data_IF_996809663177
#
_entry.id   IF_996809663177
#
_cell.length_a   1.000
_cell.length_b   1.000
_cell.length_c   1.000
_cell.angle_alpha   90.00
_cell.angle_beta   90.00
_cell.angle_gamma   90.00
#
_symmetry.space_group_name_H-M   'P 1'
#
loop_
_entity.id
_entity.type
_entity.pdbx_description
1 polymer ?
#
# COMPACT_ATOMS: atom_id res chain seq x y z
N UNK A 1 -6.38 17.99 -10.36
CA UNK A 1 -7.13 17.01 -8.90
C UNK A 1 -6.27 16.85 -7.92
N UNK A 2 -5.40 15.61 -8.09
CA UNK A 2 -4.65 15.31 -7.21
C UNK A 2 -3.96 16.20 -6.44
N UNK A 3 -2.80 17.07 -6.95
CA UNK A 3 -2.16 17.89 -6.32
C UNK A 3 -2.62 19.06 -4.87
N UNK A 4 -3.68 19.22 -6.03
CA UNK A 4 -4.84 20.05 -5.02
C UNK A 4 -5.44 19.43 -4.14
N UNK A 5 -5.70 17.88 -3.87
CA UNK A 5 -6.20 17.38 -2.54
C UNK A 5 -4.79 17.13 -1.52
N UNK A 6 -3.99 16.86 -2.19
CA UNK A 6 -2.93 16.36 -1.06
C UNK A 6 -2.41 18.05 -0.67
N UNK A 7 -2.31 18.75 -1.29
CA UNK A 7 -1.75 21.03 -1.06
C UNK A 7 -3.00 20.90 0.33
N UNK A 8 -4.32 20.88 0.36
CA UNK A 8 -5.61 20.93 0.98
C UNK A 8 -4.90 20.07 2.40
N UNK A 9 -5.00 18.91 2.26
CA UNK A 9 -4.25 18.20 3.00
C UNK A 9 -3.15 18.78 4.10
N UNK A 10 -1.91 18.70 3.66
CA UNK A 10 -1.07 19.85 4.05
C UNK A 10 -1.40 20.96 4.84
N UNK A 11 -1.55 21.96 4.12
CA UNK A 11 -2.43 23.12 4.78
C UNK A 11 -3.69 22.86 5.89
N UNK A 12 -4.06 21.93 5.60
CA UNK A 12 -5.14 21.70 6.95
C UNK A 12 -4.40 21.01 8.07
N UNK A 13 -3.23 20.29 7.62
CA UNK A 13 -2.41 19.25 9.03
C UNK A 13 -1.83 20.33 8.86
N UNK A 14 -0.89 21.36 8.63
CA UNK A 14 -0.32 22.48 9.10
C UNK A 14 -1.35 23.46 10.18
N UNK A 15 -2.56 23.73 9.72
CA UNK A 15 -3.02 24.30 10.37
C UNK A 15 -3.53 23.76 12.05
N UNK A 16 -3.56 22.46 11.92
CA UNK A 16 -3.99 21.33 13.15
C UNK A 16 -2.72 21.29 13.84
N UNK A 17 -1.79 21.41 13.30
CA UNK A 17 -0.45 21.04 14.14
C UNK A 17 -0.37 22.30 14.50
N UNK A 18 -0.08 23.72 13.84
CA UNK A 18 -0.28 24.55 14.46
C UNK A 18 -1.12 25.01 16.05
N UNK A 19 -2.76 24.56 15.74
CA UNK A 19 -3.21 24.56 17.31
C UNK A 19 -2.80 23.59 18.01
N UNK A 20 -2.85 22.55 17.92
CA UNK A 20 -2.05 21.76 19.01
C UNK A 20 -0.87 22.31 19.55
N UNK A 21 0.29 23.00 18.71
CA UNK A 21 1.60 23.83 19.09
C UNK A 21 0.95 24.44 20.53
N UNK A 22 -0.61 25.17 20.31
CA UNK A 22 -0.43 26.55 20.79
C UNK A 22 -1.77 25.83 22.22
N UNK A 23 -1.55 24.94 21.79
CA UNK A 23 -2.20 24.26 23.08
C UNK A 23 -1.54 23.93 23.95
N UNK A 24 -0.15 22.98 23.66
CA UNK A 24 0.72 22.57 24.53
C UNK A 24 1.75 23.63 24.72
N UNK A 25 1.79 24.85 24.09
CA UNK A 25 2.47 25.68 24.59
C UNK A 25 2.13 26.58 25.33
N UNK A 26 0.70 26.96 25.92
CA UNK A 26 -0.39 27.78 26.41
C UNK A 26 0.18 29.06 27.50
N UNK A 27 1.38 28.22 28.27
CA UNK A 27 1.57 28.73 29.45
C UNK A 27 3.73 28.85 29.13
N UNK A 28 4.50 28.61 27.92
CA UNK A 28 5.27 28.90 27.53
C UNK A 28 5.99 29.79 27.00
N UNK A 29 7.13 30.08 27.14
CA UNK A 29 7.62 30.69 26.61
C UNK A 29 7.48 31.10 24.61
N UNK A 30 7.09 32.12 24.12
CA UNK A 30 7.09 31.59 22.38
C UNK A 30 8.38 30.94 21.82
N UNK A 31 9.69 30.90 22.52
CA UNK A 31 10.57 30.15 21.52
C UNK A 31 9.86 28.66 21.70
N UNK A 32 9.13 27.97 22.69
CA UNK A 32 8.37 26.56 22.53
C UNK A 32 7.62 26.28 21.53
N UNK A 33 6.79 27.50 21.53
CA UNK A 33 5.98 27.39 20.46
C UNK A 33 6.83 27.07 18.81
N UNK A 34 7.87 27.64 18.91
CA UNK A 34 8.71 27.85 17.13
C UNK A 34 9.26 27.03 17.62
N UNK A 35 9.97 25.81 18.77
CA UNK A 35 9.87 24.25 18.80
C UNK A 35 9.30 23.43 18.21
N UNK A 36 8.34 23.29 18.87
CA UNK A 36 6.87 22.39 18.96
C UNK A 36 6.33 22.42 17.59
N UNK A 37 6.63 23.34 17.19
CA UNK A 37 5.67 23.73 15.74
C UNK A 37 6.26 22.68 14.50
N UNK A 38 7.50 22.81 14.28
CA UNK A 38 7.58 22.28 13.08
C UNK A 38 7.93 21.35 13.80
N UNK A 39 8.20 20.37 14.56
CA UNK A 39 8.26 19.16 15.08
C UNK A 39 7.11 18.02 15.10
N UNK A 40 5.77 18.85 15.54
CA UNK A 40 4.58 18.45 15.29
C UNK A 40 3.93 18.09 13.97
N UNK A 41 4.28 19.33 13.00
CA UNK A 41 3.87 19.37 11.59
C UNK A 41 5.06 18.30 11.10
N UNK A 42 6.10 17.87 11.29
CA UNK A 42 7.15 17.06 10.62
C UNK A 42 6.95 15.67 11.33
N UNK A 43 6.23 15.61 11.78
CA UNK A 43 6.01 13.84 12.57
C UNK A 43 5.46 12.60 11.42
N UNK A 44 4.61 13.14 10.40
CA UNK A 44 4.03 12.10 9.70
C UNK A 44 5.10 12.00 8.64
N UNK A 45 6.07 12.93 8.61
CA UNK A 45 7.48 12.52 7.98
C UNK A 45 8.40 11.61 8.36
N UNK A 46 8.19 11.26 9.46
CA UNK A 46 9.47 10.78 10.44
C UNK A 46 8.81 9.05 10.12
N UNK A 47 7.76 8.82 9.81
CA UNK A 47 7.17 7.29 9.57
C UNK A 47 8.25 7.10 7.75
N UNK A 48 9.04 7.36 7.52
CA UNK A 48 10.63 7.19 6.84
C UNK A 48 11.07 6.31 7.37
N UNK A 49 11.80 6.85 8.83
CA UNK A 49 12.15 6.39 9.62
C UNK A 49 12.00 4.60 10.21
N UNK A 50 10.33 4.95 10.88
CA UNK A 50 9.91 3.85 10.97
C UNK A 50 9.48 2.70 10.31
N UNK A 51 9.23 3.16 8.94
CA UNK A 51 9.21 2.27 7.75
C UNK A 51 10.55 1.21 7.62
N UNK A 52 11.80 2.09 7.47
CA UNK A 52 13.08 1.60 7.77
C UNK A 52 13.27 0.58 8.53
N UNK A 53 13.23 0.31 9.98
CA UNK A 53 13.40 0.17 10.94
C UNK A 53 12.17 -1.57 11.07
N UNK A 54 10.92 -1.17 10.59
CA UNK A 54 9.71 -2.12 10.31
C UNK A 54 10.65 -2.99 9.41
N UNK A 55 11.10 -2.58 8.59
CA UNK A 55 11.90 -3.75 7.46
C UNK A 55 12.90 -4.38 8.04
N UNK A 56 13.80 -3.75 8.89
CA UNK A 56 14.48 -4.67 9.63
C UNK A 56 14.18 -6.10 9.84
N UNK A 57 13.23 -5.65 10.81
CA UNK A 57 12.04 -6.81 11.58
C UNK A 57 11.05 -7.10 11.17
N UNK A 58 10.68 -6.84 9.79
CA UNK A 58 9.90 -7.37 9.18
C UNK A 58 10.20 -7.37 7.54
N UNK A 59 11.04 -8.92 7.49
CA UNK A 59 11.34 -8.73 5.86
C UNK A 59 10.70 -9.07 4.87
N UNK A 60 9.18 -9.40 5.00
CA UNK A 60 8.38 -10.09 3.88
C UNK A 60 7.75 -8.53 3.14
N UNK A 61 8.00 -9.29 2.14
CA UNK A 61 7.77 -8.08 0.74
C UNK A 61 5.69 -8.07 0.86
N UNK A 62 5.16 -9.01 1.20
CA UNK A 62 3.94 -9.27 0.93
C UNK A 62 3.01 -9.37 2.52
N UNK A 63 1.74 -8.76 2.50
CA UNK A 63 0.90 -8.83 3.80
C UNK A 63 -0.26 -9.40 3.57
N UNK A 64 -0.87 -10.59 3.54
CA UNK A 64 -1.60 -11.17 3.65
C UNK A 64 -2.65 -10.90 4.92
N UNK A 65 -3.87 -10.37 4.11
CA UNK A 65 -4.75 -9.59 4.88
C UNK A 65 -6.16 -10.67 4.75
N UNK A 66 -7.19 -11.16 5.75
CA UNK A 66 -7.79 -12.13 5.89
C UNK A 66 -9.31 -10.95 6.14
N UNK A 67 -10.04 -11.38 5.50
CA UNK A 67 -11.72 -10.52 5.71
C UNK A 67 -12.53 -12.02 4.95
N UNK A 68 -13.56 -12.60 6.31
CA UNK A 68 -14.18 -13.67 6.24
C UNK A 68 -13.39 -14.81 5.87
N UNK A 69 -14.20 -15.19 4.39
CA UNK A 69 -13.46 -16.45 3.41
C UNK A 69 -12.42 -15.87 1.95
N UNK A 70 -12.40 -14.66 2.51
CA UNK A 70 -11.17 -13.90 1.29
C UNK A 70 -10.00 -13.38 1.81
N UNK A 71 -8.76 -13.79 1.23
CA UNK A 71 -7.59 -13.10 1.41
C UNK A 71 -7.12 -12.20 0.14
N UNK A 72 -6.35 -11.11 1.34
CA UNK A 72 -6.24 -10.14 -0.04
C UNK A 72 -4.53 -10.00 0.26
N UNK A 73 -4.07 -10.22 -1.20
CA UNK A 73 -2.53 -10.03 -1.06
C UNK A 73 -1.91 -8.73 -1.68
N UNK A 74 -1.48 -8.13 -0.17
CA UNK A 74 -0.94 -6.81 -0.70
C UNK A 74 0.27 -6.41 -0.65
N UNK A 75 1.14 -5.22 -1.21
CA UNK A 75 2.30 -5.46 -1.00
C UNK A 75 2.94 -4.90 0.24
N UNK A 76 3.63 -5.12 1.32
CA UNK A 76 3.81 -4.95 2.42
C UNK A 76 3.93 -3.41 2.85
N UNK A 77 3.42 -2.52 3.53
CA UNK A 77 3.11 -1.28 4.30
C UNK A 77 4.27 -0.43 4.11
N UNK A 78 5.35 -1.00 5.04
CA UNK A 78 6.72 -0.46 4.77
C UNK A 78 7.60 -0.73 3.84
N UNK A 79 6.65 -1.54 2.71
CA UNK A 79 7.83 -1.89 1.23
C UNK A 79 7.81 -1.04 0.62
N UNK A 80 9.10 -0.02 -0.07
CA UNK A 80 9.07 0.76 -1.20
C UNK A 80 7.99 0.71 -2.47
N UNK A 81 7.15 1.34 -2.58
CA UNK A 81 5.84 1.27 -3.86
C UNK A 81 6.92 2.12 -5.08
N UNK A 82 8.06 2.70 -5.29
CA UNK A 82 8.53 3.46 -5.91
C UNK A 82 9.98 3.09 -5.92
N UNK A 83 10.84 3.68 -7.09
CA UNK A 83 12.55 3.17 -7.06
C UNK A 83 13.40 2.13 -6.68
N UNK A 84 12.19 0.95 -7.47
CA UNK A 84 12.41 -0.19 -7.54
C UNK A 84 13.44 -0.72 -8.42
N UNK A 85 14.45 -1.47 -8.11
CA UNK A 85 15.39 -2.30 -9.18
C UNK A 85 15.05 -3.57 -9.87
N UNK A 86 15.25 -4.17 -10.95
CA UNK A 86 14.25 -5.19 -11.66
C UNK A 86 14.41 -6.32 -10.76
N UNK A 87 15.64 -6.63 -9.75
CA UNK A 87 15.94 -7.70 -9.17
C UNK A 87 14.94 -7.33 -7.67
N UNK A 88 14.62 -6.79 -7.63
CA UNK A 88 13.76 -6.34 -6.20
C UNK A 88 12.36 -6.57 -6.61
N UNK A 89 11.89 -5.80 -8.18
CA UNK A 89 10.39 -6.34 -8.86
C UNK A 89 10.17 -7.82 -8.79
N UNK A 90 11.21 -8.40 -9.24
CA UNK A 90 11.41 -9.93 -9.20
C UNK A 90 11.11 -10.40 -7.77
N UNK A 91 11.69 -10.22 -7.03
CA UNK A 91 11.39 -10.78 -5.61
C UNK A 91 10.30 -10.62 -5.11
N UNK A 92 9.12 -9.37 -5.30
CA UNK A 92 8.41 -8.77 -4.97
C UNK A 92 7.69 -9.90 -5.94
N UNK A 93 7.50 -10.33 -7.19
CA UNK A 93 6.24 -10.75 -7.57
C UNK A 93 6.30 -12.08 -7.14
N UNK A 94 7.95 -13.14 -7.10
CA UNK A 94 7.96 -14.34 -6.13
C UNK A 94 6.95 -14.14 -4.60
N UNK A 95 7.02 -13.40 -3.99
CA UNK A 95 6.56 -13.00 -2.91
C UNK A 95 5.31 -13.08 -2.70
N UNK A 96 4.59 -12.60 -4.05
CA UNK A 96 3.55 -12.50 -4.10
C UNK A 96 2.73 -13.42 -4.55
N UNK A 97 3.92 -14.33 -5.64
CA UNK A 97 2.90 -15.85 -6.18
C UNK A 97 3.27 -16.81 -5.05
N UNK A 98 3.90 -16.44 -4.18
CA UNK A 98 4.07 -17.67 -2.88
C UNK A 98 3.04 -17.18 -1.67
N UNK A 99 2.61 -16.13 -1.97
CA UNK A 99 1.69 -15.22 -0.20
C UNK A 99 0.48 -15.61 -1.13
N UNK A 100 0.41 -15.53 -2.14
CA UNK A 100 -1.06 -16.15 -3.36
C UNK A 100 -1.01 -17.58 -3.34
N UNK A 101 -0.27 -18.39 -3.39
CA UNK A 101 -0.53 -19.77 -3.44
C UNK A 101 -0.80 -20.28 -1.74
N UNK A 102 -0.36 -19.90 -0.81
CA UNK A 102 -0.62 -19.67 0.66
C UNK A 102 -1.68 -19.51 1.10
N UNK A 103 -2.13 -18.42 0.20
CA UNK A 103 -3.86 -17.89 0.24
C UNK A 103 -4.43 -18.86 -0.11
N UNK A 104 -4.34 -18.82 -1.18
CA UNK A 104 -5.26 -20.19 -1.67
C UNK A 104 -5.48 -21.80 -1.01
N UNK A 105 -4.85 -21.82 -0.31
CA UNK A 105 -4.59 -23.58 0.46
C UNK A 105 -6.12 -23.20 1.98
N UNK A 106 -5.81 -22.06 2.18
CA UNK A 106 -7.05 -21.73 2.93
C UNK A 106 -8.18 -20.86 3.00
N UNK A 107 -7.98 -20.32 1.80
CA UNK A 107 -9.24 -19.30 1.25
C UNK A 107 -9.93 -19.72 -0.28
N UNK A 108 -11.39 -19.47 -0.16
CA UNK A 108 -11.96 -19.91 -1.48
C UNK A 108 -11.88 -18.60 -2.33
N UNK A 109 -11.32 -17.23 -1.84
CA UNK A 109 -10.79 -16.18 -2.72
C UNK A 109 -9.67 -15.37 -2.21
N UNK A 110 -9.09 -15.39 -3.80
CA UNK A 110 -7.54 -14.37 -3.32
C UNK A 110 -8.05 -13.21 -3.91
N UNK A 111 -7.79 -12.00 -3.89
CA UNK A 111 -7.59 -11.00 -4.49
C UNK A 111 -6.21 -10.19 -4.10
N UNK A 112 -5.56 -9.99 -5.49
CA UNK A 112 -4.08 -9.43 -5.54
C UNK A 112 -4.70 -7.99 -6.17
N UNK A 113 -4.23 -6.87 -5.99
CA UNK A 113 -4.18 -5.98 -6.38
C UNK A 113 -2.96 -5.06 -6.05
N UNK A 114 -2.48 -4.63 -7.33
CA UNK A 114 -1.09 -3.33 -7.05
C UNK A 114 -1.15 -2.95 -8.40
N UNK A 115 -0.26 -1.45 -8.11
CA UNK A 115 -0.23 -0.68 -9.45
C UNK A 115 0.96 -1.32 -10.35
N UNK A 116 1.79 -2.28 -9.93
CA UNK A 116 2.49 -2.92 -10.99
C UNK A 116 2.06 -4.10 -11.75
N UNK A 117 0.48 -4.94 -11.28
CA UNK A 117 -0.02 -5.65 -11.67
C UNK A 117 -0.43 -5.23 -13.45
N UNK A 118 0.58 -5.83 -14.26
CA UNK A 118 0.35 -5.64 -15.56
C UNK A 118 -0.31 -6.91 -15.81
N UNK A 119 -1.42 -7.04 -17.33
CA UNK A 119 -1.92 -8.10 -17.92
C UNK A 119 -0.20 -9.23 -18.01
N UNK A 120 0.41 -8.64 -18.59
CA UNK A 120 1.67 -9.79 -18.45
C UNK A 120 2.21 -10.52 -17.30
N UNK A 121 2.11 -10.16 -15.82
CA UNK A 121 2.40 -9.85 -14.59
C UNK A 121 1.51 -11.00 -14.56
N UNK A 122 0.21 -10.88 -14.91
CA UNK A 122 -1.39 -11.55 -14.18
C UNK A 122 -1.15 -12.62 -14.62
N UNK A 123 -1.04 -12.72 -16.48
CA UNK A 123 -0.77 -14.32 -16.56
C UNK A 123 0.36 -15.06 -16.06
N UNK A 124 1.35 -14.58 -16.22
CA UNK A 124 2.48 -15.53 -15.40
C UNK A 124 2.15 -15.91 -13.97
N UNK A 125 1.26 -15.19 -13.23
CA UNK A 125 0.86 -15.62 -12.18
C UNK A 125 0.16 -16.25 -11.87
N UNK A 126 -0.91 -16.30 -12.92
CA UNK A 126 -2.10 -17.44 -12.70
C UNK A 126 -1.38 -18.75 -13.34
N UNK A 127 -0.36 -19.19 -14.60
CA UNK A 127 0.41 -20.13 -15.03
C UNK A 127 0.61 -20.63 -13.77
N UNK A 128 1.70 -19.72 -12.91
CA UNK A 128 2.56 -20.58 -11.95
C UNK A 128 1.46 -21.46 -10.72
N UNK A 129 0.20 -20.60 -10.69
CA UNK A 129 -0.79 -21.40 -9.49
C UNK A 129 -1.25 -22.07 -10.09
N UNK A 130 -1.58 -22.65 -11.61
CA UNK A 130 -2.02 -23.94 -12.59
C UNK A 130 -1.35 -24.95 -12.28
N UNK A 131 0.30 -24.70 -12.51
CA UNK A 131 1.12 -25.45 -12.52
C UNK A 131 1.69 -25.64 -11.03
N UNK A 132 1.18 -25.47 -10.11
CA UNK A 132 0.84 -26.18 -8.52
C UNK A 132 -0.70 -27.08 -8.40
N UNK A 133 -0.88 -27.07 -9.27
CA UNK A 133 -2.20 -27.79 -9.38
C UNK A 133 -3.58 -27.37 -8.86
N UNK A 134 -3.99 -26.06 -8.20
CA UNK A 134 -4.84 -25.61 -7.73
C UNK A 134 -6.04 -25.05 -9.02
N UNK A 135 -7.28 -25.95 -9.15
CA UNK A 135 -8.19 -25.86 -9.92
C UNK A 135 -8.65 -24.36 -9.81
N UNK A 136 -8.63 -23.26 -10.43
CA UNK A 136 -8.56 -21.95 -10.30
C UNK A 136 -9.75 -21.31 -11.35
N UNK A 137 -10.53 -20.33 -10.85
CA UNK A 137 -11.40 -19.47 -11.92
C UNK A 137 -10.43 -17.96 -11.28
N UNK A 138 -10.33 -17.04 -12.42
CA UNK A 138 -9.63 -16.37 -12.23
C UNK A 138 -10.60 -14.84 -13.30
N UNK A 139 -10.58 -13.61 -12.78
CA UNK A 139 -10.92 -12.39 -13.41
C UNK A 139 -10.39 -11.40 -13.49
N UNK A 140 -9.79 -10.35 -14.12
CA UNK A 140 -8.90 -9.42 -14.08
C UNK A 140 -9.74 -8.16 -14.13
N UNK A 141 -9.89 -7.12 -13.33
CA UNK A 141 -10.70 -6.42 -14.47
C UNK A 141 -9.55 -4.71 -13.68
N UNK A 142 -10.33 -3.71 -13.90
CA UNK A 142 -9.29 -2.18 -13.68
C UNK A 142 -10.76 -1.52 -12.59
N UNK A 143 -10.12 -1.36 -11.78
CA UNK A 143 -11.28 -0.33 -10.75
C UNK A 143 -10.88 0.78 -10.64
N UNK A 144 -11.13 1.88 -10.68
CA UNK A 144 -11.53 3.21 -11.14
C UNK A 144 -10.59 4.12 -10.18
N UNK A 145 -9.39 4.20 -10.68
CA UNK A 145 -8.30 5.32 -9.66
C UNK A 145 -8.55 6.59 -9.37
N UNK A 146 -9.87 6.83 -8.20
CA UNK A 146 -10.25 8.08 -7.67
C UNK A 146 -9.25 9.02 -7.56
N UNK A 147 -9.08 10.34 -7.72
CA UNK A 147 -8.78 11.28 -7.29
C UNK A 147 -8.34 11.79 -5.95
N UNK A 148 -8.76 11.07 -4.84
CA UNK A 148 -8.78 10.71 -3.77
C UNK A 148 -7.93 9.76 -2.97
N UNK A 149 -8.09 8.42 -3.90
CA UNK A 149 -7.19 7.13 -3.97
C UNK A 149 -5.46 7.60 -4.25
N UNK A 150 -5.77 8.34 -5.03
CA UNK A 150 -4.31 8.89 -5.72
C UNK A 150 -3.93 9.78 -5.09
N UNK A 151 -4.82 10.93 -4.00
CA UNK A 151 -4.17 11.41 -3.20
C UNK A 151 -3.64 11.04 -2.10
N UNK A 152 -4.04 9.82 -1.37
CA UNK A 152 -4.12 9.03 -0.44
C UNK A 152 -2.73 8.23 -0.60
N UNK A 153 -2.55 7.89 -1.86
CA UNK A 153 -1.16 6.97 -2.14
C UNK A 153 0.06 7.86 -2.25
N UNK A 154 -0.36 9.45 -2.54
CA UNK A 154 0.61 10.62 -2.83
C UNK A 154 0.99 10.63 -1.51
N UNK A 155 -0.10 10.89 -0.49
CA UNK A 155 0.71 11.39 0.86
C UNK A 155 1.77 10.76 1.46
N UNK A 156 0.90 9.17 1.24
CA UNK A 156 1.96 7.80 1.87
C UNK A 156 3.00 7.90 1.51
N UNK A 157 3.29 7.57 0.09
CA UNK A 157 4.93 7.97 -0.42
C UNK A 157 6.01 9.76 0.03
N UNK A 158 5.00 10.55 0.05
CA UNK A 158 5.08 12.22 0.83
C UNK A 158 6.06 11.44 2.19
N UNK A 159 5.22 11.10 3.24
CA UNK A 159 5.56 10.94 4.13
C UNK A 159 6.49 9.45 4.48
N UNK A 160 6.70 8.51 3.92
CA UNK A 160 7.26 6.97 4.17
C UNK A 160 8.31 7.36 3.14
N UNK A 161 8.81 7.95 1.81
CA UNK A 161 9.72 7.58 1.01
C UNK A 161 10.04 9.24 0.36
N UNK A 162 9.79 10.55 0.96
CA UNK A 162 9.87 11.62 0.91
C UNK A 162 9.87 11.79 -0.70
N UNK A 163 9.16 11.24 -1.40
CA UNK A 163 8.87 11.45 -2.73
C UNK A 163 7.66 12.44 -3.54
N UNK A 164 7.59 12.75 -4.50
CA UNK A 164 7.07 13.20 -5.13
C UNK A 164 6.59 12.63 -7.06
N UNK A 165 5.71 11.93 -6.94
CA UNK A 165 5.35 11.26 -8.47
C UNK A 165 3.93 11.70 -8.88
N UNK A 166 3.95 11.99 -10.18
CA UNK A 166 2.37 12.00 -11.01
C UNK A 166 1.93 10.85 -11.40
N UNK A 167 1.34 10.64 -10.48
CA UNK A 167 0.71 9.71 -10.42
C UNK A 167 -0.96 9.58 -12.28
N UNK A 168 0.09 9.21 -13.37
CA UNK A 168 -0.75 9.08 -14.63
C UNK A 168 -1.64 8.15 -14.90
N UNK A 169 -1.73 7.16 -14.41
CA UNK A 169 -2.59 5.85 -14.69
C UNK A 169 -3.87 5.75 -13.58
N UNK A 170 -4.81 5.94 -14.55
CA UNK A 170 -6.69 5.93 -14.31
C UNK A 170 -6.67 4.88 -13.61
N UNK A 171 -6.70 3.71 -14.03
CA UNK A 171 -6.97 2.16 -13.49
C UNK A 171 -6.21 1.67 -12.16
N UNK A 172 -6.68 1.20 -11.90
CA UNK A 172 -6.28 0.03 -10.68
C UNK A 172 -6.26 -1.33 -11.06
N UNK A 173 -5.53 -2.10 -11.74
CA UNK A 173 -6.03 -3.33 -11.80
C UNK A 173 -5.92 -4.83 -10.30
N UNK A 174 -6.68 -5.00 -11.22
CA UNK A 174 -7.78 -5.67 -9.66
C UNK A 174 -7.32 -7.33 -10.39
N UNK A 175 -6.53 -8.12 -9.56
CA UNK A 175 -7.24 -10.13 -9.84
C UNK A 175 -7.69 -10.55 -9.14
N UNK A 176 -9.01 -11.06 -9.27
CA UNK A 176 -9.42 -12.05 -8.09
C UNK A 176 -9.74 -13.30 -8.99
N UNK A 177 -8.92 -14.28 -7.31
CA UNK A 177 -8.90 -15.62 -8.06
C UNK A 177 -9.43 -16.45 -6.86
N UNK A 178 -10.44 -17.45 -7.41
CA UNK A 178 -11.31 -18.23 -6.83
C UNK A 178 -10.83 -19.45 -7.06
N UNK A 179 -10.15 -20.05 -5.76
CA UNK A 179 -10.57 -21.66 -5.58
C UNK A 179 -11.59 -22.44 -5.98
N UNK A 180 -11.58 -23.67 -6.65
CA UNK A 180 -12.62 -24.31 -7.33
C UNK A 180 -13.15 -25.27 -6.42
N UNK A 181 -12.31 -25.71 -5.56
CA UNK A 181 -12.50 -27.06 -4.75
C UNK A 181 -13.48 -26.84 -3.39
N UNK A 182 -12.80 -25.71 -2.92
CA UNK A 182 -13.49 -24.97 -1.98
C UNK A 182 -15.01 -24.50 -2.13
N UNK A 183 -15.31 -24.59 -3.29
CA UNK A 183 -16.78 -24.00 -3.70
C UNK A 183 -17.40 -24.72 -3.54
N UNK A 184 -17.51 -26.55 -3.52
CA UNK A 184 -18.34 -27.55 -3.31
C UNK A 184 -18.92 -27.61 -1.81
N UNK A 185 -18.59 -26.99 -0.94
CA UNK A 185 -19.21 -27.30 0.27
C UNK A 185 -20.30 -25.68 0.32
N UNK A 186 -21.83 -25.57 -0.56
CA UNK A 186 -22.31 -25.04 0.02
C UNK A 186 -23.82 -25.49 -0.45
#
# INVERSE_FOLDING_TARGET
>A
MQRVIVLTLLIIWLVISGILSLCYTLHADSFWLFLMWPFIFSLPFSLRLAAGIERQFRPALTLISHRRHRAWVHLAPWQPTVGLTPAQVNLFWESVTDSTCRALENNRIVIVSSHLLTPFRARRLIALIEERAFPIRYRAFNADFTPMAKAVMQCEMLCKQWRWRRLTRTDWPVLVIRHQSLSSNK
#
